data_IF_791485399004
#
_entry.id   IF_791485399004
#
_cell.length_a   1.000
_cell.length_b   1.000
_cell.length_c   1.000
_cell.angle_alpha   90.00
_cell.angle_beta   90.00
_cell.angle_gamma   90.00
#
_symmetry.space_group_name_H-M   'P 1'
#
loop_
_entity.id
_entity.type
_entity.pdbx_description
1 polymer ?
#
# COMPACT_ATOMS: atom_id res chain seq x y z
N UNK A 1 -3.02 12.42 -3.87
CA UNK A 1 -2.07 11.58 -3.23
C UNK A 1 -3.35 10.60 -2.63
N UNK A 2 -3.27 9.17 -2.71
CA UNK A 2 -3.75 8.01 -1.73
C UNK A 2 -3.31 7.46 -1.03
N UNK A 3 -4.01 7.31 0.29
CA UNK A 3 -2.80 6.28 1.33
C UNK A 3 -3.88 5.21 1.58
N UNK A 4 -2.70 4.56 1.68
CA UNK A 4 -3.78 2.64 2.01
C UNK A 4 -3.34 2.40 3.82
N UNK A 5 -4.60 2.68 4.28
CA UNK A 5 -4.42 2.59 5.63
C UNK A 5 -4.32 0.68 6.10
N UNK A 6 -3.70 0.55 6.79
CA UNK A 6 -3.27 -1.15 7.26
C UNK A 6 -4.87 -1.59 8.13
N UNK A 7 -5.96 -2.17 8.62
CA UNK A 7 -6.63 -2.17 9.16
C UNK A 7 -5.49 -3.02 10.48
N UNK A 8 -6.51 -2.87 11.83
CA UNK A 8 -5.48 -2.95 13.19
C UNK A 8 -5.48 -4.95 12.99
N UNK A 9 -6.36 -5.87 12.09
CA UNK A 9 -5.99 -7.01 12.29
C UNK A 9 -4.33 -7.48 11.13
N UNK A 10 -4.52 -6.24 10.32
CA UNK A 10 -2.52 -6.20 9.40
C UNK A 10 -1.81 -6.52 11.15
N UNK A 11 -1.74 -5.46 11.54
CA UNK A 11 -1.33 -5.39 12.34
C UNK A 11 -1.20 -6.72 14.00
N UNK A 12 -2.41 -6.74 13.92
CA UNK A 12 -2.06 -7.92 14.83
C UNK A 12 -1.72 -9.30 14.46
N UNK A 13 -1.46 -9.35 13.24
CA UNK A 13 -1.04 -10.45 12.73
C UNK A 13 0.58 -10.32 12.47
N UNK A 14 1.20 -9.11 12.62
CA UNK A 14 2.48 -9.16 12.82
C UNK A 14 3.53 -10.19 13.89
N UNK A 15 4.28 -10.55 13.61
CA UNK A 15 5.25 -11.33 14.72
C UNK A 15 5.26 -9.89 15.86
N UNK A 16 5.47 -10.48 17.06
CA UNK A 16 5.61 -9.39 18.20
C UNK A 16 6.98 -9.04 18.05
N UNK A 17 7.18 -7.55 18.56
CA UNK A 17 8.12 -6.72 17.98
C UNK A 17 9.08 -6.44 16.37
N UNK A 18 8.47 -6.95 15.56
CA UNK A 18 8.80 -6.55 13.91
C UNK A 18 8.95 -5.03 13.91
N UNK A 19 7.75 -4.24 14.71
CA UNK A 19 8.08 -2.73 14.22
C UNK A 19 9.13 -2.29 15.31
N UNK A 20 9.48 -3.19 16.48
CA UNK A 20 10.54 -2.53 17.01
C UNK A 20 11.69 -2.97 16.53
N UNK A 21 11.92 -4.05 15.62
CA UNK A 21 13.69 -3.96 15.33
C UNK A 21 13.72 -3.25 14.07
N UNK A 22 12.92 -2.00 13.68
CA UNK A 22 13.04 -1.33 11.88
C UNK A 22 13.92 -0.38 13.26
N UNK A 23 14.37 0.03 12.32
CA UNK A 23 15.25 1.53 12.58
C UNK A 23 14.20 3.08 12.28
N UNK A 24 14.66 4.43 12.36
CA UNK A 24 13.83 4.69 12.15
C UNK A 24 13.75 5.29 10.63
N UNK A 25 14.46 5.34 9.72
CA UNK A 25 14.39 5.33 8.32
C UNK A 25 14.30 4.15 7.55
N UNK A 26 14.03 3.04 8.43
CA UNK A 26 12.90 1.76 7.37
C UNK A 26 11.38 2.05 8.10
N UNK A 27 11.27 2.85 9.22
CA UNK A 27 9.64 2.93 9.42
C UNK A 27 9.32 4.41 8.79
N UNK A 28 10.03 5.13 8.44
CA UNK A 28 9.77 6.06 7.26
C UNK A 28 9.71 5.11 5.79
N UNK A 29 10.30 5.04 5.63
CA UNK A 29 10.14 4.13 4.16
C UNK A 29 8.74 3.02 4.31
N UNK A 30 8.09 2.38 5.29
CA UNK A 30 7.60 2.23 5.84
C UNK A 30 6.31 2.74 5.64
N UNK A 31 5.91 3.66 5.93
CA UNK A 31 4.81 4.52 6.01
C UNK A 31 4.38 4.93 4.41
N UNK A 32 5.69 5.54 3.71
CA UNK A 32 5.55 6.15 3.03
C UNK A 32 5.54 5.07 1.54
N UNK A 33 5.53 3.66 2.14
CA UNK A 33 4.86 2.45 1.28
C UNK A 33 3.62 2.39 1.10
N UNK A 34 2.77 2.74 2.10
CA UNK A 34 1.66 2.94 1.99
C UNK A 34 0.86 4.59 1.43
N UNK A 35 1.79 5.04 0.42
CA UNK A 35 1.68 6.37 0.54
C UNK A 35 1.70 6.35 -1.59
N UNK A 36 0.57 6.57 -2.08
CA UNK A 36 0.58 6.97 -3.35
C UNK A 36 0.68 8.56 -3.70
N UNK A 37 1.83 8.88 -4.62
CA UNK A 37 1.87 10.78 -4.74
C UNK A 37 -0.13 11.03 -5.54
N UNK A 38 -0.32 9.79 -6.30
CA UNK A 38 -1.46 10.51 -6.91
C UNK A 38 -2.82 9.87 -6.38
N UNK A 39 -3.65 10.70 -6.54
CA UNK A 39 -5.29 10.39 -6.11
C UNK A 39 -5.74 9.21 -7.18
N UNK A 40 -6.49 8.48 -6.59
CA UNK A 40 -6.68 6.93 -7.20
C UNK A 40 -8.38 6.96 -6.84
N UNK A 41 -9.56 7.15 -7.78
CA UNK A 41 -10.75 6.22 -6.85
C UNK A 41 -10.79 4.80 -7.13
N UNK A 42 -11.71 4.58 -6.60
CA UNK A 42 -11.32 2.65 -6.45
C UNK A 42 -11.74 2.07 -7.70
N UNK A 43 -12.65 2.79 -8.80
CA UNK A 43 -12.69 2.49 -10.37
C UNK A 43 -11.11 2.57 -11.13
N UNK A 44 -10.94 4.18 -10.91
CA UNK A 44 -9.27 3.72 -11.71
C UNK A 44 -7.87 2.64 -11.08
N UNK A 45 -8.49 2.45 -9.38
CA UNK A 45 -7.73 1.57 -9.08
C UNK A 45 -8.22 -0.05 -9.99
N UNK A 46 -9.18 -0.45 -10.14
CA UNK A 46 -9.81 -1.42 -10.90
C UNK A 46 -8.86 -1.61 -12.16
N UNK A 47 -8.45 -0.31 -12.98
CA UNK A 47 -7.88 -0.22 -14.44
C UNK A 47 -6.70 0.55 -14.41
N UNK A 48 -5.52 0.45 -13.10
CA UNK A 48 -4.60 0.95 -13.32
C UNK A 48 -3.86 0.50 -14.13
N UNK A 49 -2.78 1.43 -14.46
CA UNK A 49 -1.83 0.39 -15.26
C UNK A 49 -0.75 -0.02 -13.89
N UNK A 50 -0.06 -1.11 -13.82
CA UNK A 50 0.66 -1.43 -12.80
C UNK A 50 2.27 -1.71 -13.38
N UNK A 51 2.87 -1.28 -12.64
CA UNK A 51 3.12 -1.07 -10.78
C UNK A 51 3.32 0.03 -10.69
N UNK A 52 1.65 0.30 -10.03
CA UNK A 52 1.96 1.61 -9.59
C UNK A 52 3.27 2.00 -8.27
N UNK A 53 3.54 3.00 -8.37
CA UNK A 53 4.93 3.77 -8.04
C UNK A 53 4.15 3.73 -6.36
N UNK A 54 4.90 4.21 -5.03
CA UNK A 54 4.52 4.60 -4.31
C UNK A 54 5.72 5.57 -3.88
N UNK A 55 5.56 5.94 -2.46
CA UNK A 55 6.05 7.21 -2.15
C UNK A 55 7.41 6.94 -1.32
N UNK A 56 7.91 5.59 -1.36
CA UNK A 56 8.80 4.59 -0.77
C UNK A 56 9.99 4.17 -1.65
N UNK A 57 11.04 4.50 -1.15
CA UNK A 57 12.28 4.40 -2.22
C UNK A 57 13.18 3.09 -1.55
N UNK A 58 13.62 1.61 -2.12
CA UNK A 58 13.99 1.18 -1.70
C UNK A 58 15.24 1.24 -1.47
N UNK A 59 16.62 0.26 -0.63
CA UNK A 59 17.87 0.57 -0.24
C UNK A 59 19.18 1.18 -1.23
N UNK A 60 18.24 0.80 -2.84
CA UNK A 60 19.30 1.26 -3.80
C UNK A 60 18.57 2.36 -4.68
N UNK A 61 17.71 2.72 -4.24
CA UNK A 61 17.34 4.16 -4.78
C UNK A 61 15.68 3.46 -5.80
N UNK A 62 15.49 2.11 -5.54
CA UNK A 62 14.66 1.52 -6.59
C UNK A 62 13.18 1.81 -6.01
N UNK A 63 12.32 2.02 -6.95
CA UNK A 63 10.94 2.33 -6.52
C UNK A 63 10.16 1.03 -6.22
N UNK A 64 9.33 1.34 -4.87
CA UNK A 64 8.46 0.55 -4.46
C UNK A 64 7.14 0.51 -5.42
N UNK A 65 6.41 -0.60 -5.98
CA UNK A 65 5.67 -0.52 -6.48
C UNK A 65 4.33 -1.31 -6.27
N UNK A 66 3.25 -1.23 -6.55
CA UNK A 66 1.80 -2.04 -5.62
C UNK A 66 1.58 -2.68 -7.31
N UNK A 67 0.73 -3.77 -7.36
CA UNK A 67 -0.07 -4.12 -8.28
C UNK A 67 -1.53 -4.12 -7.24
N UNK A 68 -2.11 -3.21 -8.79
CA UNK A 68 -3.56 -3.63 -8.25
C UNK A 68 -4.33 -4.39 -9.27
N UNK A 69 -5.13 -5.28 -8.65
CA UNK A 69 -5.99 -6.20 -9.28
C UNK A 69 -7.70 -6.09 -9.61
N UNK A 70 -8.65 -5.68 -10.13
CA UNK A 70 -10.29 -5.46 -10.25
C UNK A 70 -10.62 -6.86 -10.18
N UNK A 71 -11.66 -7.42 -9.26
CA UNK A 71 -12.54 -9.00 -9.51
C UNK A 71 -13.60 -8.20 -8.72
N UNK A 72 -14.40 -8.24 -9.92
CA UNK A 72 -16.44 -7.89 -9.62
C UNK A 72 -16.89 -6.97 -8.38
N UNK A 73 -16.25 -5.86 -8.48
CA UNK A 73 -16.39 -4.81 -7.69
C UNK A 73 -15.25 -4.81 -6.14
N UNK A 74 -14.42 -5.88 -6.21
CA UNK A 74 -13.16 -6.19 -5.02
C UNK A 74 -12.16 -5.38 -5.90
N UNK A 75 -11.09 -4.90 -4.94
CA UNK A 75 -9.68 -4.20 -5.52
C UNK A 75 -8.94 -4.99 -4.38
N UNK A 76 -7.46 -5.67 -4.93
CA UNK A 76 -6.88 -6.35 -4.36
C UNK A 76 -5.44 -5.42 -4.99
N UNK A 77 -4.87 -5.17 -3.55
CA UNK A 77 -3.27 -5.14 -3.73
C UNK A 77 -1.98 -5.54 -3.51
N UNK A 78 -1.23 -5.89 -4.28
CA UNK A 78 0.22 -6.74 -4.31
C UNK A 78 1.50 -6.18 -3.91
N UNK A 79 2.04 -6.54 -3.08
CA UNK A 79 3.59 -5.80 -3.22
C UNK A 79 4.72 -6.99 -3.58
N UNK A 80 3.79 -7.74 -4.47
CA UNK A 80 4.56 -8.84 -5.23
C UNK A 80 5.19 -9.86 -3.86
N UNK A 81 5.34 -9.61 -2.35
CA UNK A 81 4.86 -10.96 -1.31
C UNK A 81 3.98 -10.85 -0.80
N UNK A 82 2.91 -10.28 -0.93
CA UNK A 82 1.58 -10.44 0.44
C UNK A 82 0.47 -9.81 -1.00
N UNK A 83 -0.35 -10.50 -0.89
CA UNK A 83 -1.73 -9.85 -1.36
C UNK A 83 -2.65 -9.93 -0.18
N UNK A 84 -3.67 -8.73 -0.32
CA UNK A 84 -4.49 -7.99 0.53
C UNK A 84 -5.70 -7.52 -0.13
N UNK A 85 -6.86 -7.33 0.11
CA UNK A 85 -7.81 -6.64 -0.33
C UNK A 85 -8.35 -5.44 0.29
N UNK A 86 -8.71 -4.13 -0.66
CA UNK A 86 -8.94 -3.05 -0.36
C UNK A 86 -10.26 -3.25 -0.13
N UNK A 87 -10.60 -3.24 1.19
CA UNK A 87 -12.04 -2.92 1.62
C UNK A 87 -13.14 -1.81 1.46
N UNK A 88 -12.67 -0.72 1.74
CA UNK A 88 -13.54 0.93 1.87
C UNK A 88 -12.31 1.76 1.81
N UNK A 89 -12.72 2.57 1.09
CA UNK A 89 -12.72 3.79 0.47
C UNK A 89 -12.87 4.72 1.78
N UNK A 90 -12.12 5.58 2.57
CA UNK A 90 -12.44 5.90 3.46
C UNK A 90 -12.88 7.60 2.98
N UNK A 91 -12.15 8.13 1.96
CA UNK A 91 -12.36 9.12 1.17
C UNK A 91 -12.80 8.92 -0.12
N UNK A 92 -13.88 9.69 -0.71
CA UNK A 92 -13.82 9.26 -1.98
C UNK A 92 -14.05 10.47 -3.05
N UNK A 93 -14.00 11.79 -1.93
CA UNK A 93 -14.02 13.25 -3.03
C UNK A 93 -12.80 14.10 -2.20
N UNK A 94 -12.32 14.78 -3.71
CA UNK A 94 -10.70 15.84 -3.20
C UNK A 94 -11.39 16.34 -1.84
#
# INVERSE_FOLDING_TARGET
>A
MTVLAPSDNAFNNLPSGTLNQLNDQQKVQLILNHVIPKFYTFDDLQTVSNPVRTQATGPKGEPFGLNFTGNNNQVNVSSGSVVTNIYNAIRKDP
#
